data_IF_325388423685
#
_entry.id   IF_325388423685
#
_cell.length_a   1.000
_cell.length_b   1.000
_cell.length_c   1.000
_cell.angle_alpha   90.00
_cell.angle_beta   90.00
_cell.angle_gamma   90.00
#
_symmetry.space_group_name_H-M   'P 1'
#
loop_
_entity.id
_entity.type
_entity.pdbx_description
1 polymer ?
#
# COMPACT_ATOMS: atom_id res chain seq x y z
N UNK A 1 -7.78 -10.47 0.21
CA UNK A 1 -6.69 -9.31 -0.06
C UNK A 1 -5.59 -9.75 0.97
N UNK A 2 -5.77 -10.71 1.88
CA UNK A 2 -4.21 -10.60 2.64
C UNK A 2 -3.47 -11.52 1.66
N UNK A 3 -4.15 -12.77 0.83
CA UNK A 3 -3.13 -13.62 -0.07
C UNK A 3 -2.52 -12.64 -1.12
N UNK A 4 -3.58 -11.77 -1.40
CA UNK A 4 -2.74 -10.80 -3.04
C UNK A 4 -2.17 -9.92 -1.85
N UNK A 5 -1.75 -9.48 -1.44
CA UNK A 5 -0.67 -8.69 -0.61
C UNK A 5 0.92 -9.77 -0.18
N UNK A 6 0.61 -10.64 0.40
CA UNK A 6 1.65 -11.28 0.50
C UNK A 6 2.16 -12.30 -0.81
N UNK A 7 1.41 -12.29 -1.88
CA UNK A 7 2.54 -12.59 -3.29
C UNK A 7 2.77 -11.72 -3.74
N UNK A 8 2.33 -10.45 -3.67
CA UNK A 8 2.72 -9.16 -4.23
C UNK A 8 3.95 -8.83 -3.45
N UNK A 9 4.25 -8.85 -1.93
CA UNK A 9 5.61 -8.71 -1.49
C UNK A 9 6.41 -9.93 -1.80
N UNK A 10 6.48 -11.20 -2.02
CA UNK A 10 7.22 -12.15 -2.40
C UNK A 10 7.75 -12.29 -3.85
N UNK A 11 6.62 -11.45 -4.86
CA UNK A 11 7.54 -11.08 -6.00
C UNK A 11 8.10 -10.36 -5.62
N UNK A 12 7.99 -8.63 -4.83
CA UNK A 12 8.72 -7.32 -5.09
C UNK A 12 9.73 -7.36 -4.11
N UNK A 13 9.04 -7.23 -2.90
CA UNK A 13 10.56 -7.17 -2.01
C UNK A 13 10.21 -8.41 -0.68
N UNK A 14 10.50 -9.57 -1.43
CA UNK A 14 10.25 -10.67 -0.30
C UNK A 14 10.88 -10.66 0.89
N UNK A 15 12.03 -9.72 1.39
CA UNK A 15 12.22 -9.31 2.01
C UNK A 15 11.98 -9.05 3.30
N UNK A 16 10.33 -8.14 3.34
CA UNK A 16 9.97 -7.33 4.18
C UNK A 16 8.94 -8.50 4.06
N UNK A 17 8.29 -9.67 3.71
CA UNK A 17 7.53 -10.86 3.83
C UNK A 17 7.91 -11.13 5.51
N UNK A 18 7.32 -10.66 6.34
CA UNK A 18 7.75 -10.95 7.50
C UNK A 18 6.18 -11.27 8.50
N UNK A 19 6.41 -12.53 8.83
CA UNK A 19 4.93 -12.53 9.41
C UNK A 19 5.04 -12.58 11.47
N UNK A 20 5.29 -11.47 11.50
CA UNK A 20 5.30 -10.78 13.21
C UNK A 20 3.44 -10.66 13.36
N UNK A 21 3.10 -11.37 13.58
CA UNK A 21 1.51 -11.02 14.37
C UNK A 21 0.68 -10.68 12.61
N UNK A 22 -0.81 -10.91 12.95
CA UNK A 22 -1.80 -10.90 12.33
C UNK A 22 -1.90 -9.47 11.21
N UNK A 23 -2.15 -9.67 9.84
CA UNK A 23 -1.84 -8.54 8.94
C UNK A 23 -3.41 -7.78 9.21
N UNK A 24 -2.96 -6.76 8.88
CA UNK A 24 -4.60 -5.50 9.52
C UNK A 24 -4.76 -4.91 8.04
N UNK A 25 -5.98 -5.39 8.54
CA UNK A 25 -6.90 -4.63 6.65
C UNK A 25 -7.41 -2.91 6.64
N UNK A 26 -7.57 -1.74 6.19
CA UNK A 26 -8.13 -1.00 6.51
C UNK A 26 -8.41 -0.54 4.88
N UNK A 27 -9.88 0.13 5.20
CA UNK A 27 -10.81 0.88 3.76
C UNK A 27 -10.47 1.95 3.50
N UNK A 28 -9.80 2.28 2.88
CA UNK A 28 -9.50 3.74 2.60
C UNK A 28 -10.22 4.10 0.95
N UNK A 29 -10.63 5.77 0.98
CA UNK A 29 -11.00 6.08 -0.39
C UNK A 29 -9.94 7.46 -0.75
N UNK A 30 -9.51 7.34 -1.90
CA UNK A 30 -9.28 8.47 -2.57
C UNK A 30 -9.85 9.61 -2.70
N UNK A 31 -9.42 11.05 -1.76
CA UNK A 31 -9.94 11.77 -1.86
C UNK A 31 -10.63 12.27 -3.18
N UNK A 32 -12.00 13.16 -2.89
CA UNK A 32 -12.80 13.99 -4.04
C UNK A 32 -11.57 15.19 -4.28
N UNK A 33 -11.53 15.13 -5.40
CA UNK A 33 -10.39 16.06 -6.36
C UNK A 33 -11.54 16.74 -7.28
N UNK A 34 -11.25 18.02 -7.06
CA UNK A 34 -11.54 18.59 -8.02
C UNK A 34 -11.27 18.65 -9.74
N UNK A 35 -11.68 18.93 -10.84
CA UNK A 35 -11.51 18.40 -12.02
C UNK A 35 -9.51 19.74 -12.38
N UNK A 36 -9.78 20.58 -11.54
CA UNK A 36 -8.12 20.81 -11.43
C UNK A 36 -7.27 20.06 -10.83
N UNK A 37 -7.69 19.99 -9.30
CA UNK A 37 -6.80 19.42 -8.49
C UNK A 37 -6.12 17.64 -9.43
N UNK A 38 -7.33 17.29 -10.23
CA UNK A 38 -6.85 15.82 -10.91
C UNK A 38 -5.95 16.05 -11.97
N UNK A 39 -5.92 17.56 -12.75
CA UNK A 39 -4.62 17.83 -13.48
C UNK A 39 -3.14 18.15 -12.65
N UNK A 40 -3.35 18.09 -11.28
CA UNK A 40 -2.26 18.09 -10.43
C UNK A 40 -1.74 17.68 -10.23
N UNK A 41 -2.55 16.58 -10.20
CA UNK A 41 -1.64 14.55 -9.59
C UNK A 41 -0.50 14.64 -10.51
N UNK A 42 0.87 14.78 -9.61
CA UNK A 42 2.06 14.83 -10.16
C UNK A 42 1.80 13.09 -11.28
N UNK A 43 2.66 12.71 -12.62
CA UNK A 43 2.55 11.46 -12.75
C UNK A 43 3.33 10.36 -11.96
N UNK A 44 4.25 11.22 -11.10
CA UNK A 44 5.09 10.09 -10.32
C UNK A 44 4.72 10.36 -9.18
N UNK A 45 3.26 10.43 -8.65
CA UNK A 45 2.20 10.18 -7.31
C UNK A 45 1.76 8.71 -7.76
N UNK A 46 2.10 8.03 -6.27
CA UNK A 46 0.82 6.79 -6.33
C UNK A 46 -0.18 6.85 -6.87
N UNK A 47 -1.01 8.17 -6.79
CA UNK A 47 -2.16 7.96 -7.06
C UNK A 47 -2.64 8.79 -8.07
N UNK A 48 -1.43 8.50 -9.21
CA UNK A 48 -1.54 9.24 -10.83
C UNK A 48 -2.67 8.74 -11.36
N UNK A 49 -3.48 8.97 -11.82
CA UNK A 49 -4.88 8.13 -12.81
C UNK A 49 -6.14 7.78 -11.70
N UNK A 50 -6.16 7.47 -10.98
CA UNK A 50 -6.71 7.32 -9.56
C UNK A 50 -8.01 8.00 -9.86
N UNK A 51 -9.15 7.36 -9.64
CA UNK A 51 -10.23 8.04 -10.45
C UNK A 51 -10.92 9.01 -8.42
N UNK A 52 -11.28 10.32 -8.80
CA UNK A 52 -11.85 10.56 -7.44
C UNK A 52 -13.22 9.68 -6.53
N UNK A 53 -12.66 9.40 -5.59
CA UNK A 53 -13.70 8.45 -4.31
C UNK A 53 -13.48 7.64 -4.89
N UNK A 54 -12.61 6.51 -5.73
CA UNK A 54 -11.96 5.20 -5.43
C UNK A 54 -11.44 4.56 -4.49
N UNK A 55 -11.89 3.32 -4.33
CA UNK A 55 -11.73 2.71 -3.10
C UNK A 55 -10.61 2.13 -3.13
N UNK A 56 -9.76 1.91 -1.73
CA UNK A 56 -8.75 1.08 -2.45
C UNK A 56 -8.88 0.40 -0.50
N UNK A 57 -7.63 -0.74 -0.21
CA UNK A 57 -7.42 -1.37 0.86
C UNK A 57 -6.14 -0.91 0.80
N UNK A 58 -5.50 -0.92 2.11
CA UNK A 58 -4.21 -1.37 2.47
C UNK A 58 -3.95 -2.57 3.63
N UNK A 59 -3.17 -3.27 3.50
CA UNK A 59 -2.98 -4.78 3.63
C UNK A 59 -1.83 -4.16 4.88
N UNK A 60 -1.69 -4.08 6.22
CA UNK A 60 -0.34 -3.49 6.61
C UNK A 60 0.01 -5.08 7.07
N UNK A 61 1.57 -5.38 7.29
CA UNK A 61 1.99 -6.24 7.81
C UNK A 61 2.99 -5.60 9.35
N UNK A 62 2.16 -6.09 10.46
CA UNK A 62 2.59 -5.11 11.47
C UNK A 62 4.12 -5.73 12.06
N UNK A 63 5.19 -4.81 12.48
CA UNK A 63 5.94 -4.47 13.26
C UNK A 63 6.48 -5.42 14.49
N UNK A 64 7.46 -6.45 14.85
CA UNK A 64 7.16 -6.47 16.43
C UNK A 64 8.41 -5.85 16.85
N UNK A 65 8.01 -4.61 17.66
CA UNK A 65 9.19 -3.57 18.29
C UNK A 65 10.48 -4.77 19.01
N UNK A 66 9.89 -5.55 19.90
CA UNK A 66 10.69 -6.71 20.28
C UNK A 66 11.88 -7.69 19.67
N UNK A 67 11.65 -7.07 18.62
CA UNK A 67 12.70 -7.77 17.36
C UNK A 67 12.82 -7.22 16.68
N UNK A 68 12.57 -6.12 15.81
CA UNK A 68 13.47 -5.46 14.88
C UNK A 68 12.02 -3.78 14.75
N UNK A 69 12.64 -3.08 15.02
CA UNK A 69 11.78 -1.35 14.24
C UNK A 69 12.17 -1.12 13.15
N UNK A 70 10.84 -0.64 12.42
CA UNK A 70 10.78 -0.21 11.54
C UNK A 70 10.20 1.49 11.55
N UNK A 71 10.91 2.58 10.92
CA UNK A 71 10.71 3.87 10.90
C UNK A 71 9.34 4.40 11.18
N UNK A 72 8.24 4.03 10.02
CA UNK A 72 7.04 4.10 8.99
C UNK A 72 5.99 2.76 10.66
N UNK A 73 6.49 2.51 11.91
CA UNK A 73 5.72 1.36 12.19
C UNK A 73 5.01 0.16 11.66
N UNK A 74 5.81 0.12 10.85
CA UNK A 74 5.43 -1.53 10.50
C UNK A 74 6.05 -2.09 9.50
N UNK A 75 6.22 -2.95 8.91
CA UNK A 75 7.12 -4.09 8.29
C UNK A 75 6.88 -3.52 6.54
N UNK A 76 5.74 -3.72 6.55
CA UNK A 76 4.86 -3.34 4.65
C UNK A 76 3.54 -3.10 4.84
N UNK A 77 3.10 -2.03 3.85
CA UNK A 77 1.90 -2.16 3.10
C UNK A 77 1.58 -2.05 2.21
N UNK A 78 0.61 -2.88 1.53
CA UNK A 78 0.09 -3.29 -0.17
C UNK A 78 -1.07 -2.70 -0.05
N UNK A 79 -0.79 -2.09 -0.69
CA UNK A 79 -2.22 -1.17 -1.35
C UNK A 79 -3.07 -2.24 -2.35
N UNK A 80 -4.53 -2.09 -2.09
CA UNK A 80 -5.21 -2.99 -3.46
C UNK A 80 -6.21 -1.92 -3.55
N UNK A 81 -6.59 -1.67 -4.88
CA UNK A 81 -7.97 -1.20 -5.35
C UNK A 81 -9.12 -2.10 -4.90
N UNK A 82 -10.16 -1.78 -4.37
CA UNK A 82 -11.18 -2.82 -4.48
C UNK A 82 -11.92 -2.94 -5.40
N UNK A 83 -12.08 -2.35 -7.00
CA UNK A 83 -12.55 -2.73 -8.18
C UNK A 83 -11.98 -4.13 -8.45
N UNK A 84 -11.24 -3.81 -8.75
CA UNK A 84 -9.72 -4.97 -9.60
C UNK A 84 -9.51 -5.94 -8.68
N UNK A 85 -8.76 -5.72 -7.28
CA UNK A 85 -8.15 -6.33 -6.77
C UNK A 85 -6.66 -6.45 -6.90
N UNK A 86 -6.13 -5.07 -7.97
CA UNK A 86 -4.99 -5.30 -8.42
C UNK A 86 -4.43 -4.68 -7.46
N UNK A 87 -2.33 -5.18 -7.04
CA UNK A 87 -2.15 -4.18 -5.80
C UNK A 87 -1.71 -2.79 -7.16
N UNK A 88 -1.61 -1.94 -6.35
CA UNK A 88 -0.80 -0.40 -7.17
C UNK A 88 0.61 -0.06 -6.94
N UNK A 89 0.68 -0.46 -5.36
CA UNK A 89 1.54 0.42 -4.49
C UNK A 89 1.95 -0.69 -3.08
N UNK A 90 3.65 -0.64 -2.88
CA UNK A 90 3.99 -0.93 -1.58
C UNK A 90 4.56 0.17 -0.76
N UNK A 91 4.34 0.21 0.32
CA UNK A 91 5.19 0.60 1.32
C UNK A 91 5.43 -0.12 2.33
N UNK A 92 7.16 0.33 2.17
CA UNK A 92 7.70 -0.28 3.03
C UNK A 92 8.32 0.03 4.51
N UNK A 93 8.45 -0.22 5.64
CA UNK A 93 8.60 0.09 6.93
C UNK A 93 9.83 1.35 6.98
N UNK A 94 11.09 1.30 6.20
CA UNK A 94 12.09 2.39 5.89
C UNK A 94 11.48 2.74 5.52
N UNK A 95 10.66 3.86 5.42
CA UNK A 95 9.82 4.71 4.28
C UNK A 95 9.69 4.60 2.70
N UNK A 96 10.50 3.54 2.30
CA UNK A 96 10.26 3.55 0.93
C UNK A 96 8.93 3.16 0.31
N UNK A 97 8.32 3.75 -0.72
CA UNK A 97 7.36 3.90 -1.69
C UNK A 97 7.67 3.40 -2.84
N UNK A 98 7.17 2.06 -2.96
CA UNK A 98 7.51 1.55 -4.86
C UNK A 98 5.98 1.33 -5.47
N UNK A 99 5.95 2.12 -6.81
CA UNK A 99 5.08 1.75 -7.78
C UNK A 99 4.75 0.61 -8.38
N UNK A 100 3.82 0.43 -8.41
CA UNK A 100 3.29 -1.00 -8.70
C UNK A 100 2.61 -1.51 -10.66
N UNK A 101 2.78 0.03 -11.15
CA UNK A 101 2.27 0.41 -12.58
C UNK A 101 3.03 -0.23 -13.45
#
# INVERSE_FOLDING_TARGET
>A
MIRIAKETLKKKAPEYLIENGAPIISKHRVRYLTPAEEKEVPEFSTFYGAKSGQVYYIVEFPQDESIESFDAGFVAQVYIWEDTSRPFSIALGNSLIMDLK
#
